data_IF_992704858859
#
_entry.id   IF_992704858859
#
_cell.length_a   1.000
_cell.length_b   1.000
_cell.length_c   1.000
_cell.angle_alpha   90.00
_cell.angle_beta   90.00
_cell.angle_gamma   90.00
#
_symmetry.space_group_name_H-M   'P 1'
#
loop_
_entity.id
_entity.type
_entity.pdbx_description
1 polymer ?
#
# COMPACT_ATOMS: atom_id res chain seq x y z
N UNK A 1 -31.56 -17.77 -3.90
CA UNK A 1 -31.73 -19.01 -3.15
C UNK A 1 -30.72 -19.45 -1.90
N UNK A 2 -29.66 -18.95 -2.79
CA UNK A 2 -28.42 -20.21 -2.26
C UNK A 2 -27.10 -18.89 -2.24
N UNK A 3 -27.41 -18.33 -0.83
CA UNK A 3 -26.52 -17.60 -0.74
C UNK A 3 -25.10 -18.19 -0.49
N UNK A 4 -23.48 -17.58 -0.73
CA UNK A 4 -22.68 -18.09 -0.70
C UNK A 4 -22.40 -18.14 0.69
N UNK A 5 -21.55 -19.20 1.53
CA UNK A 5 -21.48 -19.27 2.69
C UNK A 5 -20.53 -18.61 3.10
N UNK A 6 -20.67 -17.87 4.04
CA UNK A 6 -20.32 -16.21 5.41
C UNK A 6 -20.68 -15.18 4.55
N UNK A 7 -20.95 -15.14 3.45
CA UNK A 7 -21.19 -14.01 2.63
C UNK A 7 -22.01 -12.86 2.65
N UNK A 8 -23.40 -12.87 3.35
CA UNK A 8 -24.45 -12.35 3.97
C UNK A 8 -24.15 -12.37 5.21
N UNK A 9 -23.25 -12.98 6.31
CA UNK A 9 -23.06 -12.73 7.44
C UNK A 9 -22.00 -11.76 7.42
N UNK A 10 -21.10 -11.74 6.38
CA UNK A 10 -19.72 -10.67 6.65
C UNK A 10 -20.51 -9.36 5.83
N UNK A 11 -20.85 -8.98 5.59
CA UNK A 11 -22.20 -7.84 4.93
C UNK A 11 -22.67 -7.71 5.90
N UNK A 12 -23.74 -8.62 6.91
CA UNK A 12 -24.51 -7.83 8.28
C UNK A 12 -23.59 -7.63 8.85
N UNK A 13 -22.34 -8.28 9.63
CA UNK A 13 -21.27 -7.90 10.20
C UNK A 13 -20.77 -6.43 10.07
N UNK A 14 -20.21 -5.99 9.38
CA UNK A 14 -19.73 -4.95 8.65
C UNK A 14 -20.80 -3.61 8.68
N UNK A 15 -22.10 -3.85 8.51
CA UNK A 15 -23.06 -3.25 8.36
C UNK A 15 -23.93 -2.87 9.83
N UNK A 16 -23.79 -3.84 10.75
CA UNK A 16 -23.90 -3.28 11.64
C UNK A 16 -23.01 -3.02 12.97
N UNK A 17 -21.68 -3.02 12.72
CA UNK A 17 -21.20 -2.39 13.27
C UNK A 17 -20.56 -1.37 12.84
N UNK A 18 -21.15 -0.70 11.93
CA UNK A 18 -20.55 0.66 11.47
C UNK A 18 -21.63 1.44 11.05
N UNK A 19 -22.95 1.24 10.49
CA UNK A 19 -24.05 1.98 10.42
C UNK A 19 -25.42 1.61 11.07
N UNK A 20 -25.12 0.65 11.93
CA UNK A 20 -26.40 0.34 12.74
C UNK A 20 -26.67 0.46 14.23
N UNK A 21 -25.31 -0.23 15.01
CA UNK A 21 -25.21 -0.06 16.39
C UNK A 21 -24.74 1.50 16.82
N UNK A 22 -24.95 1.60 17.98
CA UNK A 22 -24.92 2.97 18.51
C UNK A 22 -23.60 2.73 19.23
N UNK A 23 -22.94 3.69 20.10
CA UNK A 23 -21.84 3.18 20.85
C UNK A 23 -22.07 2.82 22.47
N UNK A 24 -23.32 3.08 22.87
CA UNK A 24 -23.82 2.16 23.84
C UNK A 24 -23.74 0.62 23.83
N UNK A 25 -24.61 0.41 22.55
CA UNK A 25 -24.40 -1.62 22.02
C UNK A 25 -23.14 -1.90 22.07
N UNK A 26 -22.41 -1.40 21.30
CA UNK A 26 -20.87 -1.51 21.08
C UNK A 26 -20.15 -1.51 22.82
N UNK A 27 -20.54 -0.70 23.38
CA UNK A 27 -20.10 -0.84 24.82
C UNK A 27 -19.87 -2.27 25.59
N UNK A 28 -21.14 -2.88 25.19
CA UNK A 28 -21.40 -4.71 25.75
C UNK A 28 -21.18 -5.31 25.24
N UNK A 29 -20.38 -4.96 23.86
CA UNK A 29 -19.60 -6.23 23.03
C UNK A 29 -18.59 -5.94 23.15
N UNK A 30 -17.35 -6.80 23.84
CA UNK A 30 -16.18 -6.64 24.36
C UNK A 30 -15.42 -7.53 23.00
N UNK A 31 -16.22 -8.16 22.15
CA UNK A 31 -15.34 -8.76 20.60
C UNK A 31 -15.40 -7.13 19.54
N UNK A 32 -16.36 -6.46 19.95
CA UNK A 32 -16.20 -5.41 18.78
C UNK A 32 -14.97 -4.42 19.20
N UNK A 33 -14.46 -4.39 18.24
CA UNK A 33 -13.14 -3.02 18.56
C UNK A 33 -13.28 -1.79 17.41
N UNK A 34 -12.34 -0.83 17.67
CA UNK A 34 -12.40 0.14 17.09
C UNK A 34 -10.75 0.59 16.57
N UNK A 35 -10.95 1.11 15.27
CA UNK A 35 -9.41 1.40 14.99
C UNK A 35 -9.28 3.11 15.28
N UNK A 36 -8.18 3.42 14.97
CA UNK A 36 -8.02 5.51 15.39
C UNK A 36 -8.51 5.85 14.61
N UNK A 37 -9.33 5.55 13.12
CA UNK A 37 -9.73 5.58 12.15
C UNK A 37 -11.64 6.05 12.36
N UNK A 38 -12.44 4.98 13.26
CA UNK A 38 -13.54 4.93 13.83
C UNK A 38 -14.05 3.67 13.13
N UNK A 39 -13.24 3.03 12.50
CA UNK A 39 -13.76 1.93 11.90
C UNK A 39 -13.79 1.00 12.68
N UNK A 40 -15.00 0.33 12.91
CA UNK A 40 -15.67 -0.52 13.83
C UNK A 40 -15.36 -2.27 13.22
N UNK A 41 -14.92 -3.13 13.87
CA UNK A 41 -14.74 -4.63 13.56
C UNK A 41 -14.43 -5.63 14.54
N UNK A 42 -14.91 -6.49 14.62
CA UNK A 42 -14.56 -7.91 15.02
C UNK A 42 -13.04 -8.28 15.67
N UNK A 43 -13.22 -8.76 17.00
CA UNK A 43 -11.66 -8.98 17.36
C UNK A 43 -11.23 -10.86 16.36
N UNK A 44 -10.29 -11.28 16.21
CA UNK A 44 -9.89 -12.24 15.51
C UNK A 44 -10.71 -13.90 16.16
N UNK A 45 -11.06 -14.21 15.02
CA UNK A 45 -11.92 -15.68 15.62
C UNK A 45 -13.36 -15.13 16.39
N UNK A 46 -13.82 -14.02 16.87
CA UNK A 46 -15.17 -13.97 17.12
C UNK A 46 -16.27 -15.05 16.61
N UNK A 47 -16.37 -14.95 15.21
CA UNK A 47 -16.87 -15.76 14.55
C UNK A 47 -16.40 -17.02 14.06
N UNK A 48 -16.51 -18.22 14.47
CA UNK A 48 -15.94 -19.32 13.61
C UNK A 48 -16.98 -20.04 13.09
N UNK A 49 -17.04 -20.54 11.85
CA UNK A 49 -17.57 -21.34 11.03
C UNK A 49 -17.02 -22.01 10.24
N UNK A 50 -17.30 -24.08 11.00
CA UNK A 50 -17.16 -24.62 10.12
C UNK A 50 -18.12 -25.81 9.42
N UNK A 51 -17.32 -25.85 8.18
CA UNK A 51 -18.04 -26.60 7.14
C UNK A 51 -16.88 -28.08 6.57
N UNK A 52 -17.74 -28.90 5.97
CA UNK A 52 -17.09 -30.16 5.14
C UNK A 52 -18.07 -30.34 3.66
N UNK A 53 -17.57 -31.38 3.00
CA UNK A 53 -18.36 -31.48 2.02
C UNK A 53 -17.59 -31.03 0.47
N UNK A 54 -18.70 -30.90 0.12
CA UNK A 54 -18.75 -29.82 -1.12
C UNK A 54 -19.09 -28.29 -1.37
N UNK A 55 -18.52 -27.35 -0.77
CA UNK A 55 -18.62 -26.02 -1.12
C UNK A 55 -18.69 -25.64 -2.65
N UNK A 56 -20.28 -24.72 -3.12
CA UNK A 56 -20.64 -23.73 -4.26
C UNK A 56 -19.84 -22.69 -4.18
N UNK A 57 -19.94 -21.84 -5.41
CA UNK A 57 -19.17 -20.84 -5.75
C UNK A 57 -18.48 -20.17 -4.29
N UNK A 58 -18.00 -19.08 -4.46
CA UNK A 58 -17.59 -17.84 -3.83
C UNK A 58 -17.83 -18.02 -2.04
N UNK A 59 -17.05 -19.59 -1.96
CA UNK A 59 -17.19 -19.40 0.06
C UNK A 59 -16.19 -18.62 0.28
N UNK A 60 -16.60 -17.69 1.31
CA UNK A 60 -15.98 -16.49 2.52
C UNK A 60 -15.85 -15.64 1.44
N UNK A 61 -17.13 -15.81 0.23
CA UNK A 61 -16.72 -14.46 -0.42
C UNK A 61 -17.32 -13.08 0.92
N UNK A 62 -16.33 -11.91 0.60
CA UNK A 62 -16.13 -10.77 1.56
C UNK A 62 -16.17 -10.87 2.82
N UNK A 63 -15.33 -12.46 3.16
CA UNK A 63 -14.91 -12.60 4.66
C UNK A 63 -13.86 -11.28 5.38
N UNK A 64 -14.55 -10.94 6.65
CA UNK A 64 -14.47 -9.71 7.17
C UNK A 64 -13.63 -10.11 8.76
N UNK A 65 -12.84 -8.73 9.05
CA UNK A 65 -12.31 -8.49 10.10
C UNK A 65 -12.94 -9.64 11.61
N UNK A 66 -12.20 -11.27 12.36
CA UNK A 66 -13.01 -11.51 13.24
C UNK A 66 -13.77 -12.35 12.98
N UNK A 67 -14.06 -13.35 11.82
CA UNK A 67 -14.57 -13.96 10.57
C UNK A 67 -13.34 -15.03 10.57
N UNK A 68 -13.75 -16.36 11.05
CA UNK A 68 -12.69 -17.66 11.04
C UNK A 68 -13.81 -18.54 9.84
N UNK A 69 -13.32 -19.20 8.85
CA UNK A 69 -13.92 -20.63 8.40
C UNK A 69 -13.36 -21.14 7.87
N UNK A 70 -13.63 -22.03 8.44
CA UNK A 70 -12.47 -23.88 8.21
C UNK A 70 -13.46 -24.93 7.57
N UNK A 71 -12.99 -24.94 6.02
CA UNK A 71 -13.94 -25.97 5.20
C UNK A 71 -12.64 -27.66 5.50
N UNK A 72 -13.34 -28.76 5.38
CA UNK A 72 -13.12 -29.51 5.44
C UNK A 72 -13.46 -30.27 3.78
N UNK A 73 -13.04 -30.62 2.80
CA UNK A 73 -13.57 -30.75 1.35
C UNK A 73 -12.84 -29.90 0.60
N UNK A 74 -13.92 -29.49 -1.05
CA UNK A 74 -13.83 -28.92 -2.06
C UNK A 74 -14.20 -27.72 -2.45
N UNK A 75 -14.11 -26.72 -2.46
CA UNK A 75 -14.84 -25.43 -2.73
C UNK A 75 -15.21 -25.01 -4.00
N UNK A 76 -15.88 -24.86 -5.10
CA UNK A 76 -15.80 -24.65 -6.27
C UNK A 76 -15.47 -22.88 -6.32
N UNK A 77 -15.38 -22.26 -7.79
CA UNK A 77 -14.53 -20.74 -7.92
C UNK A 77 -15.00 -20.11 -6.69
N UNK A 78 -13.78 -19.19 -6.73
CA UNK A 78 -14.23 -17.46 -6.03
C UNK A 78 -13.93 -17.82 -4.72
N UNK A 79 -13.27 -18.71 -3.98
CA UNK A 79 -12.77 -18.76 -2.76
C UNK A 79 -12.75 -17.61 -2.02
N UNK A 80 -13.10 -16.95 -1.15
CA UNK A 80 -12.42 -15.73 -0.22
C UNK A 80 -12.66 -14.08 -1.65
N UNK A 81 -13.22 -14.79 -2.79
CA UNK A 81 -13.66 -13.56 -3.09
C UNK A 81 -13.89 -12.27 -2.91
N UNK A 82 -12.75 -11.14 -2.92
CA UNK A 82 -12.95 -9.77 -2.12
C UNK A 82 -12.71 -9.45 -0.50
N UNK A 83 -12.40 -10.89 -0.27
CA UNK A 83 -11.97 -10.89 1.33
C UNK A 83 -11.23 -9.57 1.69
N UNK A 84 -12.08 -9.06 2.75
CA UNK A 84 -11.33 -7.75 3.30
C UNK A 84 -10.71 -7.91 5.19
N UNK A 85 -10.54 -9.15 5.26
CA UNK A 85 -10.34 -9.30 6.64
C UNK A 85 -10.18 -11.04 6.83
N UNK A 86 -10.13 -11.26 7.95
CA UNK A 86 -10.22 -12.49 8.77
C UNK A 86 -9.76 -14.06 7.74
N UNK A 87 -10.15 -15.13 7.97
CA UNK A 87 -9.43 -15.88 7.70
C UNK A 87 -9.93 -17.10 6.81
N UNK A 88 -9.98 -17.53 6.27
CA UNK A 88 -10.24 -18.91 5.38
C UNK A 88 -9.66 -20.35 5.30
N UNK A 89 -9.63 -20.69 5.84
CA UNK A 89 -9.04 -22.28 6.09
C UNK A 89 -9.71 -23.68 4.89
N UNK A 90 -9.27 -24.35 4.23
CA UNK A 90 -9.59 -25.17 3.33
C UNK A 90 -8.30 -26.52 3.53
N UNK A 91 -9.29 -27.34 4.14
CA UNK A 91 -8.37 -28.63 4.29
C UNK A 91 -8.69 -30.34 3.62
N UNK A 92 -8.02 -30.53 3.03
CA UNK A 92 -7.66 -31.74 2.66
C UNK A 92 -8.58 -32.69 3.39
N UNK A 93 -9.96 -33.92 2.68
CA UNK A 93 -10.50 -34.34 4.22
C UNK A 93 -9.64 -36.03 3.45
N UNK A 94 -8.46 -35.90 3.13
CA UNK A 94 -8.28 -37.19 2.88
C UNK A 94 -8.68 -38.06 1.72
N UNK A 95 -7.53 -39.11 1.39
CA UNK A 95 -8.06 -40.02 0.28
C UNK A 95 -7.90 -39.43 -1.41
N UNK A 96 -7.13 -38.29 -1.49
CA UNK A 96 -6.73 -37.83 -2.76
C UNK A 96 -5.69 -38.22 -3.34
N UNK A 97 -5.52 -38.01 -4.58
CA UNK A 97 -4.15 -38.94 -5.03
C UNK A 97 -2.57 -38.04 -4.00
N UNK A 98 -1.95 -38.80 -4.20
CA UNK A 98 -0.22 -38.42 -3.89
C UNK A 98 0.50 -38.45 -5.00
N UNK A 99 0.02 -37.94 -6.24
CA UNK A 99 0.49 -37.86 -7.45
C UNK A 99 0.81 -36.06 -7.32
N UNK A 100 1.82 -35.73 -8.12
CA UNK A 100 2.73 -34.34 -8.22
C UNK A 100 1.71 -33.40 -8.81
N UNK A 101 0.76 -34.04 -9.37
CA UNK A 101 -0.47 -33.24 -9.73
C UNK A 101 -1.59 -33.03 -8.86
N UNK A 102 -1.48 -33.53 -7.91
CA UNK A 102 -1.89 -33.17 -6.14
C UNK A 102 -3.64 -33.22 -6.38
N UNK A 103 -4.22 -32.46 -5.14
CA UNK A 103 -5.40 -33.02 -5.13
C UNK A 103 -6.07 -31.36 -5.30
N UNK A 104 -6.76 -30.77 -6.33
CA UNK A 104 -7.43 -29.56 -6.35
C UNK A 104 -8.68 -29.56 -5.35
N UNK A 105 -8.46 -28.54 -4.61
CA UNK A 105 -9.73 -28.18 -3.48
C UNK A 105 -10.25 -26.95 -3.73
N UNK A 106 -9.61 -26.26 -4.47
CA UNK A 106 -10.49 -24.90 -4.60
C UNK A 106 -9.87 -24.65 -6.14
N UNK A 107 -11.76 -24.05 -6.62
CA UNK A 107 -11.34 -23.92 -8.28
C UNK A 107 -10.77 -22.52 -8.08
N UNK A 108 -11.22 -21.72 -9.06
CA UNK A 108 -10.46 -20.68 -10.35
C UNK A 108 -10.72 -19.73 -9.70
N UNK A 109 -10.44 -18.16 -9.68
CA UNK A 109 -10.65 -16.86 -9.27
C UNK A 109 -10.50 -16.74 -7.43
N UNK A 110 -9.71 -17.53 -7.18
CA UNK A 110 -9.70 -17.47 -5.76
C UNK A 110 -9.16 -16.31 -5.31
N UNK A 111 -9.25 -15.50 -4.14
CA UNK A 111 -9.17 -14.54 -3.35
C UNK A 111 -9.20 -13.33 -4.72
N UNK A 112 -9.63 -13.38 -5.16
CA UNK A 112 -10.29 -12.26 -6.77
C UNK A 112 -10.80 -10.70 -6.22
N UNK A 113 -9.61 -9.67 -6.50
CA UNK A 113 -9.88 -8.56 -5.76
C UNK A 113 -9.77 -8.08 -4.08
N UNK A 114 -9.17 -9.35 -3.33
CA UNK A 114 -9.05 -9.66 -2.40
C UNK A 114 -9.05 -8.23 -1.45
N UNK A 115 -8.67 -7.35 -0.43
CA UNK A 115 -8.17 -6.20 0.39
C UNK A 115 -7.66 -6.32 1.64
N UNK A 116 -7.42 -8.16 2.12
CA UNK A 116 -7.02 -8.49 3.46
C UNK A 116 -7.39 -9.93 4.12
N UNK A 117 -6.91 -10.15 4.99
CA UNK A 117 -7.56 -11.59 5.53
C UNK A 117 -6.25 -12.43 5.10
N UNK A 118 -6.31 -13.95 5.06
CA UNK A 118 -5.45 -14.69 5.27
C UNK A 118 -6.45 -15.82 4.35
N UNK A 119 -5.80 -16.70 3.22
CA UNK A 119 -6.32 -17.60 3.35
C UNK A 119 -5.40 -18.81 3.21
N UNK A 120 -5.86 -20.09 3.83
CA UNK A 120 -4.89 -21.01 3.62
C UNK A 120 -5.52 -22.41 3.13
N UNK A 121 -4.86 -23.13 2.14
CA UNK A 121 -4.93 -23.84 1.42
C UNK A 121 -4.49 -25.30 1.35
N UNK A 122 -4.54 -26.55 1.98
CA UNK A 122 -4.14 -27.80 2.28
C UNK A 122 -4.17 -28.70 0.81
N UNK A 123 -4.09 -27.90 -0.13
CA UNK A 123 -3.87 -28.46 -1.87
C UNK A 123 -3.94 -27.82 -2.94
N UNK A 124 -4.36 -27.62 -4.04
CA UNK A 124 -4.88 -27.34 -5.09
C UNK A 124 -5.28 -26.12 -5.13
N UNK A 125 -5.26 -24.83 -6.11
CA UNK A 125 -6.52 -23.73 -6.67
C UNK A 125 -5.71 -24.15 -8.21
N UNK A 126 -7.82 -23.85 -8.43
CA UNK A 126 -7.47 -23.50 -10.14
C UNK A 126 -6.95 -22.36 -10.93
N UNK A 127 -7.36 -21.86 -11.73
CA UNK A 127 -6.42 -20.64 -12.12
C UNK A 127 -6.87 -19.36 -12.13
N UNK A 128 -6.13 -18.32 -11.76
CA UNK A 128 -6.20 -16.84 -11.37
C UNK A 128 -6.34 -16.83 -10.18
N UNK A 129 -6.09 -17.59 -9.35
CA UNK A 129 -5.45 -17.59 -7.95
C UNK A 129 -4.82 -16.44 -7.72
N UNK A 130 -5.16 -15.51 -6.61
CA UNK A 130 -4.44 -13.76 -6.25
C UNK A 130 -5.24 -13.29 -7.38
N UNK A 131 -6.33 -13.27 -8.57
CA UNK A 131 -5.92 -11.88 -9.40
C UNK A 131 -6.60 -10.74 -8.68
N UNK A 132 -6.00 -9.37 -8.99
CA UNK A 132 -6.35 -8.53 -8.53
C UNK A 132 -6.30 -8.09 -7.24
N UNK A 133 -5.11 -9.41 -6.38
CA UNK A 133 -4.97 -9.08 -4.80
C UNK A 133 -4.60 -7.83 -4.53
N UNK A 134 -5.15 -7.20 -3.38
CA UNK A 134 -4.49 -5.72 -3.25
C UNK A 134 -4.49 -6.28 -1.43
N UNK A 135 -4.13 -6.88 -1.27
CA UNK A 135 -3.59 -6.98 0.55
C UNK A 135 -4.25 -8.07 1.45
N UNK A 136 -4.61 -9.32 0.91
CA UNK A 136 -4.64 -10.74 1.21
C UNK A 136 -3.44 -11.55 1.13
N UNK A 137 -3.34 -12.11 2.46
CA UNK A 137 -2.11 -12.93 2.23
C UNK A 137 -2.08 -14.47 2.38
N UNK A 138 -1.48 -15.20 1.61
CA UNK A 138 -2.45 -16.74 1.38
C UNK A 138 -1.66 -18.02 0.96
N UNK A 139 -1.64 -19.16 1.44
CA UNK A 139 -0.66 -20.31 1.12
C UNK A 139 -1.33 -21.64 0.50
N UNK A 140 -0.86 -21.74 -0.41
CA UNK A 140 -1.47 -22.80 -1.16
C UNK A 140 -0.62 -24.02 -1.69
N UNK A 141 -0.60 -25.47 -2.14
CA UNK A 141 0.15 -26.28 -2.66
C UNK A 141 -0.05 -26.58 -3.88
N UNK A 142 -0.73 -25.54 -4.81
CA UNK A 142 -0.38 -26.06 -6.41
C UNK A 142 -1.41 -24.63 -6.45
N UNK A 143 -0.78 -23.80 -7.90
CA UNK A 143 -2.27 -22.98 -8.61
C UNK A 143 -2.09 -23.57 -9.97
N UNK A 144 -3.26 -22.95 -10.95
CA UNK A 144 -3.31 -23.05 -11.59
C UNK A 144 -2.89 -22.32 -12.67
N UNK A 145 -2.99 -21.62 -14.12
CA UNK A 145 -2.45 -20.77 -14.65
C UNK A 145 -2.98 -19.30 -14.62
N UNK A 146 -1.71 -18.38 -14.40
CA UNK A 146 -2.22 -16.54 -13.93
C UNK A 146 -2.25 -16.16 -12.81
N UNK A 147 -1.42 -17.27 -12.19
CA UNK A 147 -1.22 -16.65 -10.39
C UNK A 147 -0.98 -15.26 -10.47
N UNK A 148 -1.39 -14.78 -9.10
CA UNK A 148 -1.06 -13.75 -9.09
C UNK A 148 -1.44 -12.70 -10.12
N UNK A 149 -2.27 -12.78 -11.13
CA UNK A 149 -2.25 -11.76 -12.61
C UNK A 149 -3.05 -10.04 -11.83
N UNK A 150 -2.47 -9.31 -12.34
CA UNK A 150 -2.49 -7.74 -11.53
C UNK A 150 -3.16 -7.82 -10.29
N UNK A 151 -1.96 -8.82 -8.90
CA UNK A 151 -1.33 -8.33 -8.40
C UNK A 151 -1.17 -6.77 -7.74
N UNK A 152 -1.94 -5.73 -6.92
CA UNK A 152 -1.13 -5.09 -6.64
C UNK A 152 -0.70 -5.01 -4.77
N UNK A 153 -1.18 -5.51 -4.08
CA UNK A 153 -0.21 -6.30 -2.57
C UNK A 153 -0.78 -7.48 -2.14
N UNK A 154 -0.37 -7.56 -0.68
CA UNK A 154 -0.76 -8.86 -0.69
C UNK A 154 0.91 -9.60 -0.45
N UNK A 155 0.71 -10.75 0.16
CA UNK A 155 1.92 -11.95 -0.12
C UNK A 155 1.00 -13.59 -0.36
N UNK A 156 1.81 -14.18 -1.41
CA UNK A 156 1.14 -15.28 -1.80
C UNK A 156 2.17 -16.49 -1.81
N UNK A 157 2.18 -17.20 -0.98
CA UNK A 157 3.17 -18.59 -1.08
C UNK A 157 2.69 -20.01 -1.64
N UNK A 158 3.17 -20.11 -3.11
CA UNK A 158 2.75 -21.55 -3.33
C UNK A 158 4.11 -22.56 -3.07
N UNK A 159 3.39 -23.53 -2.48
CA UNK A 159 4.28 -24.72 -2.20
C UNK A 159 4.25 -25.87 -2.87
N UNK A 160 3.50 -25.59 -4.26
CA UNK A 160 3.68 -26.85 -5.36
C UNK A 160 3.55 -26.36 -6.83
N UNK A 161 2.79 -27.10 -7.79
CA UNK A 161 2.84 -26.77 -9.25
C UNK A 161 2.33 -24.98 -9.11
N UNK A 162 2.82 -25.22 -10.63
CA UNK A 162 2.58 -23.80 -10.91
C UNK A 162 2.08 -23.52 -12.61
N UNK A 163 1.42 -22.83 -12.98
CA UNK A 163 0.42 -22.59 -14.37
C UNK A 163 1.54 -21.51 -14.87
N UNK A 164 1.19 -21.18 -15.94
CA UNK A 164 1.93 -20.16 -17.06
C UNK A 164 1.52 -18.79 -16.69
N UNK A 165 2.02 -17.98 -17.05
CA UNK A 165 1.49 -15.94 -17.11
C UNK A 165 1.26 -16.03 -15.26
N UNK A 166 2.10 -16.34 -14.60
CA UNK A 166 2.95 -16.14 -13.29
C UNK A 166 3.07 -14.57 -12.85
N UNK A 167 2.71 -13.99 -12.48
CA UNK A 167 2.87 -12.61 -11.87
C UNK A 167 2.34 -11.51 -13.17
N UNK A 168 1.97 -11.86 -14.54
CA UNK A 168 1.29 -11.08 -15.80
C UNK A 168 0.43 -9.96 -14.80
N UNK A 169 0.81 -8.66 -15.53
CA UNK A 169 0.41 -7.50 -14.67
C UNK A 169 0.69 -7.25 -13.51
N UNK A 170 1.46 -8.22 -12.50
CA UNK A 170 1.54 -7.51 -11.21
C UNK A 170 2.65 -6.53 -10.95
N UNK A 171 1.78 -5.49 -9.85
CA UNK A 171 2.16 -4.65 -9.81
C UNK A 171 2.29 -3.40 -8.42
N UNK A 172 2.33 -4.87 -7.36
CA UNK A 172 2.48 -4.95 -6.18
C UNK A 172 2.39 -6.08 -4.88
N UNK A 173 3.08 -6.18 -4.42
CA UNK A 173 3.04 -7.03 -3.08
C UNK A 173 4.21 -8.01 -3.42
N UNK A 174 4.05 -9.16 -2.95
CA UNK A 174 5.16 -10.09 -3.16
C UNK A 174 4.78 -11.33 -3.24
N UNK A 175 5.19 -12.43 -4.21
CA UNK A 175 4.53 -13.83 -4.14
C UNK A 175 5.96 -14.77 -3.87
N UNK A 176 5.84 -15.74 -3.72
CA UNK A 176 6.98 -16.69 -3.12
C UNK A 176 6.85 -18.35 -3.63
N UNK A 177 7.74 -18.85 -4.36
CA UNK A 177 7.47 -20.19 -5.40
C UNK A 177 8.22 -20.67 -4.69
N UNK A 178 7.69 -22.86 -4.07
CA UNK A 178 9.03 -23.42 -4.12
C UNK A 178 9.19 -24.34 -5.60
N UNK A 179 10.16 -24.17 -5.76
CA UNK A 179 10.20 -24.34 -7.41
C UNK A 179 11.66 -25.40 -7.14
N UNK A 180 11.99 -26.74 -6.64
CA UNK A 180 12.91 -26.96 -6.73
C UNK A 180 13.29 -27.32 -8.11
N UNK A 181 12.49 -27.57 -8.93
CA UNK A 181 13.01 -28.19 -10.79
C UNK A 181 13.60 -26.56 -11.14
N UNK A 182 13.52 -25.23 -10.93
CA UNK A 182 14.18 -24.39 -11.43
C UNK A 182 13.34 -24.10 -12.69
N UNK A 183 12.20 -24.37 -12.99
CA UNK A 183 10.96 -24.27 -14.39
C UNK A 183 10.28 -22.64 -14.00
N UNK A 184 10.19 -21.86 -13.24
CA UNK A 184 9.81 -20.69 -12.59
C UNK A 184 9.38 -19.73 -13.84
N UNK A 185 10.94 -19.33 -14.31
CA UNK A 185 10.86 -18.54 -15.43
C UNK A 185 10.61 -18.56 -16.37
N UNK A 186 10.30 -19.84 -16.82
CA UNK A 186 9.65 -20.24 -18.43
C UNK A 186 8.05 -19.69 -17.68
N UNK A 187 7.77 -19.96 -17.18
CA UNK A 187 6.11 -19.98 -17.44
C UNK A 187 5.84 -18.64 -15.93
N UNK A 188 6.70 -17.66 -15.69
CA UNK A 188 6.29 -16.49 -15.43
C UNK A 188 6.45 -15.33 -16.49
N UNK A 189 5.82 -14.31 -16.04
CA UNK A 189 5.48 -12.78 -16.91
C UNK A 189 6.98 -11.76 -16.71
N UNK A 190 7.86 -12.39 -17.48
CA UNK A 190 8.92 -11.67 -17.18
C UNK A 190 8.80 -10.45 -17.63
N UNK A 191 7.93 -9.99 -18.17
CA UNK A 191 8.10 -8.40 -18.54
C UNK A 191 7.73 -7.43 -17.72
N UNK A 192 6.88 -7.96 -16.54
CA UNK A 192 5.92 -7.68 -15.33
C UNK A 192 6.85 -7.73 -13.74
N UNK A 193 7.71 -8.44 -13.90
CA UNK A 193 8.29 -9.50 -12.78
C UNK A 193 9.99 -9.84 -12.75
N UNK A 194 10.12 -10.05 -11.46
CA UNK A 194 11.91 -10.05 -11.46
C UNK A 194 11.13 -11.46 -10.24
N UNK A 195 12.86 -12.13 -10.16
CA UNK A 195 12.87 -13.03 -9.33
C UNK A 195 14.30 -12.84 -8.61
N UNK A 196 14.14 -13.65 -7.51
CA UNK A 196 15.33 -13.87 -6.14
C UNK A 196 14.97 -14.73 -5.56
N UNK A 197 16.50 -15.02 -4.82
CA UNK A 197 16.20 -15.99 -3.86
C UNK A 197 16.33 -15.64 -2.58
N UNK A 198 15.60 -16.57 -1.41
CA UNK A 198 15.55 -16.19 -0.47
C UNK A 198 17.06 -16.97 0.28
N UNK A 199 17.71 -17.45 -0.44
CA UNK A 199 18.70 -18.01 0.30
C UNK A 199 20.11 -17.19 -0.32
N UNK A 200 19.97 -16.24 -0.45
CA UNK A 200 21.21 -15.22 -1.02
C UNK A 200 21.37 -14.56 0.46
N UNK A 201 22.80 -14.29 0.22
CA UNK A 201 23.06 -13.66 1.96
C UNK A 201 23.05 -12.32 2.14
N UNK A 202 21.85 -11.21 1.00
CA UNK A 202 21.15 -9.39 1.22
C UNK A 202 20.05 -9.91 2.21
N UNK A 203 20.53 -8.20 2.48
CA UNK A 203 19.39 -7.87 3.64
C UNK A 203 17.80 -8.00 3.38
N UNK A 204 17.69 -8.22 1.68
CA UNK A 204 16.27 -7.93 1.37
C UNK A 204 15.92 -9.92 1.31
N UNK A 205 17.08 -10.86 0.88
CA UNK A 205 16.60 -12.29 1.11
C UNK A 205 16.33 -12.69 2.07
N UNK A 206 16.84 -12.03 3.41
CA UNK A 206 16.62 -12.46 4.99
C UNK A 206 15.67 -11.85 5.25
N UNK A 207 14.34 -11.09 4.53
CA UNK A 207 13.20 -10.18 4.60
C UNK A 207 12.60 -11.54 4.02
N UNK A 208 12.95 -11.02 2.72
CA UNK A 208 12.13 -12.74 2.00
C UNK A 208 12.01 -13.82 2.92
N UNK A 209 13.02 -14.31 3.43
CA UNK A 209 13.40 -15.97 4.21
C UNK A 209 12.29 -15.38 5.47
N UNK A 210 12.55 -15.00 6.24
CA UNK A 210 11.32 -14.76 7.10
C UNK A 210 10.41 -14.54 6.92
N UNK A 211 9.97 -13.97 5.80
CA UNK A 211 8.26 -13.85 5.10
C UNK A 211 7.74 -15.22 5.22
N UNK A 212 8.70 -16.09 4.18
CA UNK A 212 8.56 -17.50 3.33
C UNK A 212 7.95 -18.37 5.16
N UNK A 213 9.21 -18.57 6.02
CA UNK A 213 9.10 -19.28 7.33
C UNK A 213 7.73 -19.11 7.91
N UNK A 214 7.29 -17.85 8.14
CA UNK A 214 6.19 -17.12 9.14
C UNK A 214 5.22 -17.60 7.89
N UNK A 215 4.85 -17.58 6.66
CA UNK A 215 3.60 -18.20 6.30
C UNK A 215 3.72 -19.83 6.24
N UNK A 216 4.56 -20.10 5.96
CA UNK A 216 4.62 -21.52 6.13
C UNK A 216 4.33 -21.91 7.36
N UNK A 217 4.76 -21.75 8.95
CA UNK A 217 3.86 -21.83 9.99
C UNK A 217 2.89 -21.81 10.10
N UNK A 218 2.34 -20.36 9.81
CA UNK A 218 0.79 -20.14 9.49
C UNK A 218 -0.13 -20.93 8.65
N UNK A 219 0.80 -21.75 8.06
CA UNK A 219 -0.27 -22.79 6.93
C UNK A 219 0.04 -24.12 8.01
N UNK A 220 1.22 -24.58 8.58
CA UNK A 220 1.03 -25.81 9.01
C UNK A 220 -0.27 -25.63 10.32
N UNK A 221 -0.07 -24.74 11.04
CA UNK A 221 -0.98 -24.03 12.31
C UNK A 221 -2.37 -24.46 11.78
N UNK A 222 -2.92 -23.56 10.83
CA UNK A 222 -4.00 -23.26 10.02
C UNK A 222 -4.61 -24.77 9.62
N UNK A 223 -3.75 -25.53 8.88
CA UNK A 223 -4.28 -26.66 8.16
C UNK A 223 -3.72 -28.22 8.38
N UNK A 224 -2.74 -28.57 9.15
CA UNK A 224 -1.92 -29.03 9.58
C UNK A 224 -1.13 -30.15 8.45
N UNK A 225 -0.64 -29.41 7.28
CA UNK A 225 -0.15 -29.75 5.88
C UNK A 225 1.15 -30.00 6.50
N UNK A 226 1.13 -31.83 6.41
CA UNK A 226 2.90 -32.09 5.99
C UNK A 226 3.62 -32.25 4.78
N UNK A 227 3.01 -31.45 3.81
CA UNK A 227 3.90 -30.23 3.18
C UNK A 227 4.94 -29.96 4.05
N UNK A 228 3.80 -28.52 4.49
CA UNK A 228 4.63 -27.70 5.10
C UNK A 228 5.46 -27.97 6.06
N UNK A 229 4.97 -28.97 7.04
CA UNK A 229 5.73 -29.72 8.49
C UNK A 229 6.68 -30.30 7.41
N UNK A 230 7.72 -30.81 6.62
CA UNK A 230 8.40 -31.20 5.69
C UNK A 230 9.62 -30.28 5.00
N UNK A 231 8.72 -29.39 4.81
CA UNK A 231 9.71 -28.39 4.43
C UNK A 231 10.63 -27.33 5.47
N UNK A 232 9.66 -27.03 6.83
CA UNK A 232 10.36 -26.92 8.09
C UNK A 232 11.30 -27.43 8.77
N UNK A 233 10.94 -28.64 8.22
CA UNK A 233 11.92 -29.92 9.14
C UNK A 233 13.24 -30.02 8.36
N UNK A 234 12.92 -29.55 6.84
CA UNK A 234 14.19 -29.96 6.08
C UNK A 234 14.46 -28.58 5.37
N UNK A 235 14.28 -27.38 6.22
CA UNK A 235 14.73 -25.72 6.13
C UNK A 235 15.93 -25.98 5.49
N UNK A 236 16.81 -26.35 6.07
CA UNK A 236 18.28 -26.40 5.82
C UNK A 236 18.38 -26.30 4.47
N UNK A 237 18.04 -27.33 3.73
CA UNK A 237 18.12 -27.62 2.53
C UNK A 237 17.54 -26.77 1.36
N UNK A 238 16.09 -26.93 2.01
CA UNK A 238 15.19 -26.59 1.06
C UNK A 238 14.54 -24.99 0.53
N UNK A 239 15.37 -23.94 1.70
CA UNK A 239 15.47 -23.08 1.22
C UNK A 239 15.80 -22.23 0.05
N UNK A 240 17.28 -23.07 -0.46
CA UNK A 240 17.56 -22.43 -1.66
C UNK A 240 16.82 -23.18 -3.18
N UNK A 241 15.47 -23.73 -3.00
CA UNK A 241 14.26 -24.24 -3.91
C UNK A 241 13.28 -22.86 -3.82
N UNK A 242 13.25 -22.04 -2.82
CA UNK A 242 12.12 -20.50 -2.89
C UNK A 242 12.81 -19.40 -3.47
N UNK A 243 11.62 -18.91 -4.45
CA UNK A 243 12.10 -17.91 -5.57
C UNK A 243 11.15 -16.91 -5.11
N UNK A 244 11.63 -15.69 -4.55
CA UNK A 244 10.21 -14.48 -4.26
C UNK A 244 10.35 -13.93 -5.51
N UNK A 245 9.19 -13.57 -5.92
CA UNK A 245 8.04 -12.80 -7.52
C UNK A 245 8.05 -11.57 -7.07
N UNK A 246 8.71 -10.26 -7.50
CA UNK A 246 8.32 -9.32 -7.13
C UNK A 246 8.28 -8.51 -8.50
N UNK A 247 7.37 -7.21 -8.67
CA UNK A 247 7.11 -6.88 -9.95
C UNK A 247 8.03 -5.63 -10.05
N UNK A 248 8.33 -5.09 -11.32
CA UNK A 248 9.10 -3.92 -12.10
C UNK A 248 8.89 -2.96 -11.52
N UNK A 249 7.78 -2.66 -11.43
CA UNK A 249 6.98 -1.10 -11.12
C UNK A 249 7.75 -0.78 -9.60
N UNK A 250 7.55 -2.02 -8.77
CA UNK A 250 8.43 -1.38 -7.35
C UNK A 250 9.49 -0.97 -7.51
N UNK A 251 10.32 -1.46 -8.20
CA UNK A 251 11.95 -0.18 -8.43
C UNK A 251 11.53 0.56 -9.28
N UNK A 252 11.46 0.36 -10.27
CA UNK A 252 10.41 2.03 -10.85
C UNK A 252 9.87 3.24 -10.09
N UNK A 253 9.18 2.95 -9.33
CA UNK A 253 8.00 3.85 -8.83
C UNK A 253 9.38 4.13 -7.09
N UNK A 254 10.08 3.09 -6.36
CA UNK A 254 10.57 3.61 -5.26
C UNK A 254 12.29 2.99 -5.21
N UNK A 255 12.78 2.90 -6.20
CA UNK A 255 14.48 2.66 -6.49
C UNK A 255 14.98 3.78 -7.17
N UNK A 256 15.73 4.55 -6.33
CA UNK A 256 16.44 5.77 -6.93
C UNK A 256 16.88 5.62 -8.08
N UNK A 257 18.00 4.32 -8.14
CA UNK A 257 18.92 3.96 -9.42
C UNK A 257 17.97 3.55 -10.35
N UNK A 258 17.14 2.83 -10.31
CA UNK A 258 16.05 2.33 -11.40
C UNK A 258 14.94 3.46 -11.81
N UNK A 259 14.67 4.60 -10.93
CA UNK A 259 14.18 5.71 -11.37
C UNK A 259 14.89 6.41 -12.16
N UNK A 260 16.30 6.87 -11.63
CA UNK A 260 17.32 7.78 -12.46
C UNK A 260 17.58 7.07 -14.10
N UNK A 261 17.85 5.66 -13.89
CA UNK A 261 17.87 4.70 -15.07
C UNK A 261 16.66 5.26 -16.34
N UNK A 262 15.32 5.18 -15.53
CA UNK A 262 14.11 5.56 -16.50
C UNK A 262 13.94 7.10 -16.90
N UNK A 263 14.05 7.99 -16.18
CA UNK A 263 13.73 9.27 -16.40
C UNK A 263 14.79 10.24 -16.93
N UNK A 264 14.76 11.60 -17.53
CA UNK A 264 15.62 12.14 -17.82
C UNK A 264 15.63 13.09 -16.41
N UNK A 265 16.77 14.31 -16.39
CA UNK A 265 17.22 15.07 -15.56
C UNK A 265 15.95 16.43 -15.35
N UNK A 266 15.15 16.81 -16.64
CA UNK A 266 14.15 17.26 -16.96
C UNK A 266 12.58 17.17 -16.09
N UNK A 267 12.29 15.36 -16.52
CA UNK A 267 11.69 14.85 -15.39
C UNK A 267 11.51 14.87 -14.23
N UNK A 268 12.37 14.63 -13.77
CA UNK A 268 13.04 14.83 -12.32
C UNK A 268 12.85 16.13 -12.28
N UNK A 269 13.20 17.29 -12.10
CA UNK A 269 13.02 18.52 -11.88
C UNK A 269 11.47 18.57 -11.73
N UNK A 270 10.70 18.71 -13.09
CA UNK A 270 9.37 18.85 -12.89
C UNK A 270 8.07 18.24 -12.15
N UNK A 271 8.83 17.00 -11.69
CA UNK A 271 7.71 15.67 -10.90
C UNK A 271 8.45 16.33 -9.27
N UNK A 272 9.22 16.81 -9.25
CA UNK A 272 9.30 16.80 -7.80
C UNK A 272 9.31 18.57 -7.60
N UNK A 273 9.16 19.62 -8.37
CA UNK A 273 9.01 20.90 -8.26
C UNK A 273 7.37 21.17 -8.12
N UNK A 274 6.74 19.97 -9.15
CA UNK A 274 5.16 19.80 -8.88
C UNK A 274 4.60 19.28 -7.82
N UNK A 275 5.70 18.30 -7.02
CA UNK A 275 5.39 17.66 -5.77
C UNK A 275 5.70 18.39 -4.92
N UNK A 276 6.27 19.52 -4.64
CA UNK A 276 6.70 20.56 -3.35
C UNK A 276 5.55 21.31 -3.52
N UNK A 277 5.33 21.99 -4.69
CA UNK A 277 4.54 22.94 -4.73
C UNK A 277 3.09 22.72 -4.21
N UNK A 278 2.56 21.20 -4.89
CA UNK A 278 1.37 21.12 -4.49
C UNK A 278 1.16 20.73 -2.87
N UNK A 279 2.61 20.18 -2.34
CA UNK A 279 2.54 20.13 -1.05
C UNK A 279 1.87 21.13 -0.02
N UNK A 280 2.39 22.41 -0.58
CA UNK A 280 2.68 23.28 0.04
C UNK A 280 1.29 23.61 -0.05
N UNK A 281 0.72 23.98 -0.80
CA UNK A 281 -0.98 24.26 -1.17
C UNK A 281 -1.72 23.46 -0.50
N UNK A 282 -1.83 22.22 -0.52
CA UNK A 282 -2.23 20.89 0.09
C UNK A 282 -2.21 21.32 1.76
N UNK A 283 -1.19 21.24 2.50
CA UNK A 283 -1.22 21.96 4.03
C UNK A 283 -1.80 23.30 4.15
N UNK A 284 -1.70 23.97 3.08
CA UNK A 284 -2.19 25.36 3.56
C UNK A 284 -4.19 25.01 3.75
N UNK A 285 -4.56 24.20 2.26
CA UNK A 285 -5.64 24.05 2.21
C UNK A 285 -6.34 23.43 3.50
N UNK A 286 -5.66 22.41 3.75
CA UNK A 286 -6.62 21.38 4.98
C UNK A 286 -6.60 21.73 6.07
N UNK A 287 -5.75 23.02 6.80
CA UNK A 287 -5.48 23.55 7.90
C UNK A 287 -6.94 24.78 7.28
N UNK A 288 -6.83 25.39 6.25
CA UNK A 288 -7.99 26.25 6.05
C UNK A 288 -9.33 25.54 5.84
N UNK A 289 -9.28 24.57 5.42
CA UNK A 289 -10.97 23.85 5.38
C UNK A 289 -11.40 23.53 6.61
N UNK A 290 -10.43 23.09 7.18
CA UNK A 290 -10.94 22.18 8.54
C UNK A 290 -11.14 23.28 10.17
N UNK A 291 -10.69 24.57 9.38
CA UNK A 291 -10.32 26.20 10.76
C UNK A 291 -9.71 25.55 11.51
N UNK A 292 -8.08 24.82 11.30
CA UNK A 292 -7.31 24.53 12.19
C UNK A 292 -6.20 25.33 12.27
N UNK A 293 -5.50 25.92 13.16
CA UNK A 293 -4.42 26.71 13.28
C UNK A 293 -3.12 25.95 12.31
N UNK A 294 -2.22 26.01 11.18
CA UNK A 294 -1.24 25.99 10.56
C UNK A 294 -0.03 25.54 11.59
N UNK A 295 0.41 24.49 11.99
CA UNK A 295 1.48 24.01 12.55
C UNK A 295 0.98 23.83 14.08
N UNK A 296 -0.19 23.74 14.77
CA UNK A 296 -1.18 24.07 15.51
C UNK A 296 -0.08 25.04 16.33
N UNK A 297 -0.19 26.60 15.50
CA UNK A 297 -0.34 27.79 16.02
C UNK A 297 1.37 27.76 16.86
N UNK A 298 2.05 26.48 16.51
CA UNK A 298 3.54 27.20 16.39
C UNK A 298 4.19 28.48 16.06
N UNK A 299 5.12 29.14 16.66
CA UNK A 299 5.40 30.43 15.90
C UNK A 299 6.91 30.74 15.95
N UNK A 300 7.85 31.17 15.36
CA UNK A 300 9.13 31.07 15.47
C UNK A 300 9.33 31.95 16.92
N UNK A 301 10.40 31.89 17.49
CA UNK A 301 10.98 32.43 18.63
C UNK A 301 11.25 34.20 17.80
N UNK A 302 11.05 35.11 18.85
CA UNK A 302 11.81 36.61 18.29
C UNK A 302 13.24 36.02 18.01
N UNK A 303 13.39 36.62 16.55
CA UNK A 303 14.84 36.60 15.75
C UNK A 303 15.43 35.24 15.69
N UNK A 304 14.14 34.22 15.44
CA UNK A 304 14.81 32.50 15.00
C UNK A 304 15.12 32.94 13.61
N UNK A 305 16.05 32.32 12.83
CA UNK A 305 16.13 32.44 11.55
C UNK A 305 16.66 30.62 11.59
N UNK A 306 16.02 30.16 10.71
CA UNK A 306 16.29 28.85 9.63
C UNK A 306 15.98 27.49 10.85
N UNK A 307 15.05 28.14 11.69
CA UNK A 307 14.39 26.98 12.09
C UNK A 307 13.25 26.27 11.38
N UNK A 308 12.50 25.27 11.58
CA UNK A 308 11.46 24.22 10.92
C UNK A 308 10.13 25.47 11.15
N UNK A 309 9.93 25.81 12.35
CA UNK A 309 8.91 26.82 12.87
C UNK A 309 8.68 28.15 11.71
N UNK A 310 10.30 28.53 11.72
CA UNK A 310 10.36 29.57 10.39
C UNK A 310 9.85 29.11 8.98
N UNK A 311 10.78 28.18 8.59
CA UNK A 311 10.03 27.22 7.25
C UNK A 311 8.97 27.34 7.06
N UNK A 312 8.63 26.30 8.22
CA UNK A 312 6.52 26.47 7.79
C UNK A 312 5.69 27.97 7.84
N UNK A 313 6.19 28.86 8.71
CA UNK A 313 5.25 30.16 8.51
C UNK A 313 5.64 30.60 6.91
N UNK A 314 6.95 31.03 6.99
CA UNK A 314 7.44 31.55 5.75
C UNK A 314 6.47 30.35 3.85
N UNK A 315 7.23 29.44 4.38
CA UNK A 315 6.32 28.43 2.99
C UNK A 315 4.46 29.14 3.13
N UNK A 316 3.77 29.41 4.51
CA UNK A 316 2.50 29.19 4.21
C UNK A 316 2.01 30.79 4.08
N UNK A 317 3.27 31.60 4.04
CA UNK A 317 2.82 33.03 3.65
C UNK A 317 2.73 33.21 2.36
N UNK A 318 3.93 32.47 1.95
CA UNK A 318 4.36 31.89 0.28
C UNK A 318 2.92 31.91 -0.21
N UNK A 319 1.98 30.78 0.20
CA UNK A 319 1.04 29.94 -0.17
C UNK A 319 -0.24 31.09 -0.51
N UNK A 320 -0.02 32.22 1.04
CA UNK A 320 -1.12 33.14 0.76
C UNK A 320 -1.01 34.17 0.16
N UNK A 321 0.26 34.81 -0.03
CA UNK A 321 0.62 35.66 -0.74
C UNK A 321 0.26 35.72 -2.72
N UNK A 322 0.96 34.40 -2.63
CA UNK A 322 0.44 34.03 -4.30
C UNK A 322 -1.11 33.98 -4.55
N UNK A 323 -1.82 33.06 -3.57
CA UNK A 323 -2.99 33.19 -4.07
C UNK A 323 -3.83 34.61 -4.12
N UNK A 324 -3.61 35.16 -2.93
CA UNK A 324 -3.96 36.44 -3.10
C UNK A 324 -3.52 37.82 -4.06
N UNK A 325 -2.63 37.42 -4.68
CA UNK A 325 -1.88 38.25 -6.00
C UNK A 325 -2.84 37.76 -7.26
N UNK A 326 -3.02 36.10 -7.27
CA UNK A 326 -3.33 35.81 -8.29
C UNK A 326 -5.02 36.06 -8.06
N UNK A 327 -5.82 35.99 -6.94
CA UNK A 327 -7.04 36.10 -6.93
C UNK A 327 -7.10 37.86 -7.37
N UNK A 328 -6.84 38.35 -6.86
CA UNK A 328 -6.48 39.77 -7.29
C UNK A 328 -6.26 40.61 -8.92
N UNK A 329 -5.38 39.31 -9.69
CA UNK A 329 -5.52 39.23 -10.67
C UNK A 329 -6.55 39.36 -11.33
N UNK A 330 -7.54 38.38 -10.84
CA UNK A 330 -8.86 38.26 -11.69
C UNK A 330 -10.23 38.60 -11.41
N UNK A 331 -9.66 40.13 -10.69
CA UNK A 331 -10.53 40.74 -10.16
C UNK A 331 -10.46 42.28 -10.65
N UNK A 332 -11.61 43.42 -10.72
CA UNK A 332 -10.80 44.52 -11.33
C UNK A 332 -10.05 45.43 -10.54
N UNK A 333 -8.95 46.22 -11.07
CA UNK A 333 -7.89 46.69 -10.61
C UNK A 333 -8.30 47.84 -9.40
N UNK A 334 -7.56 48.08 -8.38
CA UNK A 334 -8.06 48.76 -7.09
C UNK A 334 -8.82 48.00 -6.42
N UNK A 335 -9.54 46.17 -6.72
CA UNK A 335 -9.13 45.87 -5.25
C UNK A 335 -8.68 45.47 -4.29
N UNK A 336 -9.61 46.02 -2.68
CA UNK A 336 -8.62 45.80 -1.67
C UNK A 336 -8.34 43.96 -1.09
N UNK A 337 -7.40 43.82 -0.71
CA UNK A 337 -7.55 42.38 -0.41
C UNK A 337 -8.30 41.95 0.44
N UNK A 338 -8.94 42.45 1.49
CA UNK A 338 -10.14 42.67 2.53
C UNK A 338 -11.46 42.54 1.85
N UNK A 339 -11.36 42.69 0.58
CA UNK A 339 -12.48 42.30 -0.38
C UNK A 339 -13.08 40.86 -0.32
N UNK A 340 -14.58 40.96 0.06
CA UNK A 340 -15.00 39.95 0.05
C UNK A 340 -15.06 38.84 -1.09
N UNK A 341 -14.52 39.40 -2.20
CA UNK A 341 -15.03 39.10 -3.66
C UNK A 341 -13.27 38.24 -3.90
N UNK A 342 -12.25 39.05 -2.81
CA UNK A 342 -11.12 38.50 -3.23
C UNK A 342 -10.64 37.37 -2.34
N UNK A 343 -11.43 37.58 -1.25
CA UNK A 343 -11.42 36.17 0.23
C UNK A 343 -11.60 34.75 -0.91
N UNK A 344 -13.49 35.18 -1.10
CA UNK A 344 -14.25 34.15 -2.44
C UNK A 344 -13.31 33.40 -3.28
N UNK A 345 -12.67 34.31 -3.85
CA UNK A 345 -11.60 33.67 -5.22
C UNK A 345 -10.41 32.92 -4.85
N UNK A 346 -9.96 33.60 -4.07
CA UNK A 346 -8.33 33.11 -2.79
C UNK A 346 -8.96 31.50 -2.36
N UNK A 347 -10.08 31.25 -1.63
CA UNK A 347 -11.09 30.14 -1.14
C UNK A 347 -11.12 28.97 -2.69
N UNK A 348 -11.60 29.73 -3.20
CA UNK A 348 -11.75 28.99 -4.83
C UNK A 348 -10.98 28.24 -5.09
N UNK A 349 -9.73 29.37 -5.56
CA UNK A 349 -8.05 28.55 -6.14
C UNK A 349 -7.95 27.71 -5.07
N UNK A 350 -7.90 27.27 -3.65
CA UNK A 350 -6.97 26.96 -2.35
C UNK A 350 -7.87 25.43 -2.82
N UNK A 351 -8.99 25.34 -2.69
CA UNK A 351 -9.98 24.57 -2.86
C UNK A 351 -9.75 23.35 -4.04
N UNK A 352 -9.57 24.36 -4.94
CA UNK A 352 -9.42 23.89 -6.18
C UNK A 352 -8.29 23.49 -6.83
N UNK A 353 -6.84 23.76 -5.61
CA UNK A 353 -5.52 23.15 -6.35
C UNK A 353 -5.52 23.61 -7.22
N UNK A 354 -5.77 25.64 -7.85
CA UNK A 354 -5.57 26.04 -9.28
C UNK A 354 -4.77 26.05 -9.61
N UNK A 355 -4.56 25.40 -10.78
CA UNK A 355 -3.10 25.07 -12.11
C UNK A 355 -2.61 26.08 -11.80
N UNK A 356 -2.97 27.79 -11.86
CA UNK A 356 -1.93 28.68 -12.02
C UNK A 356 -1.79 29.16 -10.86
N UNK A 357 -2.12 28.91 -9.40
CA UNK A 357 -1.34 28.89 -8.32
C UNK A 357 -0.59 27.79 -8.30
N UNK A 358 -0.81 26.78 -8.33
CA UNK A 358 0.70 25.74 -8.70
C UNK A 358 1.76 25.90 -9.39
N UNK A 359 1.67 26.47 -10.50
CA UNK A 359 2.53 26.57 -11.28
C UNK A 359 3.43 27.78 -11.07
N UNK A 360 2.49 28.97 -10.56
CA UNK A 360 3.56 29.69 -10.00
C UNK A 360 4.17 29.73 -8.90
N UNK A 361 3.98 28.66 -7.67
CA UNK A 361 4.58 28.35 -6.89
C UNK A 361 5.69 27.14 -7.07
N UNK A 362 5.68 26.66 -8.13
CA UNK A 362 6.79 25.30 -8.54
C UNK A 362 7.76 26.23 -9.47
N UNK A 363 8.25 27.69 -9.40
CA UNK A 363 9.10 28.28 -10.30
C UNK A 363 9.86 28.18 -8.67
N UNK A 364 9.31 28.45 -7.52
CA UNK A 364 10.26 28.52 -6.82
C UNK A 364 10.71 27.12 -6.04
N UNK A 365 9.93 26.20 -6.44
CA UNK A 365 10.15 24.87 -6.02
C UNK A 365 11.58 23.87 -6.78
N UNK A 366 11.54 24.12 -8.03
CA UNK A 366 12.25 24.20 -9.41
C UNK A 366 13.83 24.66 -8.67
N UNK A 367 13.72 26.65 -8.21
CA UNK A 367 14.95 26.92 -8.08
C UNK A 367 15.30 26.13 -6.90
N UNK A 368 14.85 25.56 -5.92
CA UNK A 368 15.25 24.78 -4.61
C UNK A 368 15.47 24.03 -4.76
N UNK A 369 15.59 22.60 -6.18
CA UNK A 369 15.88 21.65 -6.27
C UNK A 369 17.01 21.49 -7.83
N UNK A 370 17.50 22.91 -8.04
CA UNK A 370 18.28 23.15 -9.69
C UNK A 370 19.49 22.81 -9.75
N UNK A 371 20.11 22.98 -8.16
CA UNK A 371 21.72 22.73 -8.12
C UNK A 371 22.17 21.41 -7.27
N UNK A 372 20.76 20.41 -7.33
CA UNK A 372 20.97 19.01 -6.89
C UNK A 372 21.28 17.99 -8.05
N UNK A 373 21.83 17.02 -7.70
CA UNK A 373 22.69 16.10 -9.50
C UNK A 373 21.78 15.61 -9.42
N UNK A 374 21.39 14.12 -10.86
CA UNK A 374 20.44 13.98 -10.96
C UNK A 374 20.40 12.27 -10.09
N UNK A 375 21.43 11.97 -9.09
CA UNK A 375 21.25 11.18 -8.34
C UNK A 375 20.80 11.34 -7.11
N UNK A 376 21.11 12.71 -6.99
CA UNK A 376 20.15 13.11 -5.40
C UNK A 376 18.42 13.48 -5.75
N UNK A 377 18.71 13.87 -6.89
CA UNK A 377 16.80 14.63 -7.31
C UNK A 377 16.31 12.96 -7.24
N UNK A 378 16.81 12.18 -7.94
CA UNK A 378 16.27 10.80 -8.03
C UNK A 378 15.91 10.17 -6.60
N UNK A 379 16.53 10.29 -5.97
CA UNK A 379 16.18 10.09 -4.79
C UNK A 379 15.34 10.79 -3.71
N UNK A 380 15.46 11.94 -3.56
CA UNK A 380 14.01 12.70 -3.41
C UNK A 380 12.96 12.44 -3.71
N UNK A 381 12.88 11.85 -4.90
CA UNK A 381 11.61 11.51 -5.74
C UNK A 381 11.25 9.71 -5.38
N UNK A 382 12.22 8.90 -5.27
CA UNK A 382 12.30 8.06 -4.50
C UNK A 382 11.63 8.13 -2.83
N UNK A 383 11.94 8.91 -1.81
CA UNK A 383 11.52 9.15 -0.89
C UNK A 383 10.44 9.55 -0.68
N UNK A 384 9.91 10.65 -1.68
CA UNK A 384 8.44 11.36 -2.04
C UNK A 384 7.48 10.27 -2.31
N UNK A 385 8.15 9.36 -3.10
CA UNK A 385 6.87 8.14 -3.51
C UNK A 385 6.78 7.16 -2.68
N UNK A 386 7.88 6.85 -1.55
CA UNK A 386 7.67 6.03 -0.74
C UNK A 386 7.02 6.52 0.75
N UNK A 387 7.16 7.91 0.65
CA UNK A 387 6.23 8.73 1.72
C UNK A 387 4.31 8.11 1.31
N UNK A 388 4.15 8.89 0.03
CA UNK A 388 2.85 8.07 -0.31
C UNK A 388 2.65 7.28 -0.16
N UNK A 389 3.40 5.96 -0.70
CA UNK A 389 2.83 4.60 -0.78
C UNK A 389 2.58 4.47 0.87
N UNK A 390 3.86 4.89 2.15
CA UNK A 390 3.02 4.26 3.47
C UNK A 390 1.85 5.16 4.03
N UNK A 391 1.81 6.86 3.39
CA UNK A 391 0.68 6.79 3.60
C UNK A 391 -0.53 6.52 2.82
N UNK A 392 -0.87 6.16 1.89
CA UNK A 392 -1.74 4.85 1.12
C UNK A 392 -2.12 4.28 1.84
N UNK A 393 -1.29 3.50 2.60
CA UNK A 393 -1.31 1.99 3.40
C UNK A 393 -2.13 2.31 4.84
N UNK A 394 -2.05 3.17 5.46
CA UNK A 394 -1.96 3.75 6.42
C UNK A 394 -3.91 4.14 6.30
N UNK A 395 -4.24 4.70 5.30
CA UNK A 395 -5.09 5.47 4.69
C UNK A 395 -6.10 4.20 4.31
N UNK A 396 -6.14 2.82 4.15
CA UNK A 396 -6.54 1.76 3.74
C UNK A 396 -7.93 1.27 4.50
N UNK A 397 -8.94 1.31 3.83
CA UNK A 397 -10.07 1.01 5.61
C UNK A 397 -9.95 -0.57 5.80
N UNK A 398 -9.15 -1.33 5.20
CA UNK A 398 -9.03 -2.64 5.68
C UNK A 398 -7.25 -2.20 5.86
N UNK A 399 -7.04 -3.09 7.38
CA UNK A 399 -5.59 -2.80 7.67
C UNK A 399 -5.31 -4.40 8.22
N UNK A 400 -6.01 -5.52 7.76
CA UNK A 400 -5.48 -6.95 8.24
C UNK A 400 -5.04 -7.36 6.89
N UNK A 401 -3.58 -6.75 6.98
CA UNK A 401 -2.74 -7.24 5.49
C UNK A 401 -1.47 -7.74 6.47
N UNK A 402 -1.17 -8.65 5.87
CA UNK A 402 -0.18 -9.47 6.65
C UNK A 402 0.90 -9.76 5.63
N UNK A 403 1.53 -8.87 5.34
CA UNK A 403 2.50 -8.86 4.43
C UNK A 403 3.68 -8.01 4.54
N UNK A 404 4.49 -9.40 5.09
CA UNK A 404 5.54 -8.64 6.26
C UNK A 404 6.45 -8.03 5.13
N UNK A 405 7.12 -8.86 3.85
CA UNK A 405 8.11 -8.65 3.41
C UNK A 405 7.54 -7.11 2.32
N UNK A 406 6.21 -6.57 2.59
CA UNK A 406 5.99 -5.47 1.81
C UNK A 406 6.89 -4.14 2.78
N UNK A 407 6.35 -4.69 4.43
CA UNK A 407 6.85 -3.89 4.74
C UNK A 407 8.58 -3.83 4.90
N UNK A 408 9.17 -4.70 5.28
CA UNK A 408 10.49 -4.82 4.79
C UNK A 408 11.19 -4.15 3.45
N UNK A 409 10.25 -4.33 2.61
CA UNK A 409 11.21 -3.37 1.52
C UNK A 409 10.90 -2.12 1.72
N UNK A 410 9.81 -1.35 2.11
CA UNK A 410 9.39 -0.11 2.71
C UNK A 410 11.35 0.51 3.35
N UNK A 411 11.48 -0.42 4.57
CA UNK A 411 12.45 -0.18 5.69
C UNK A 411 13.57 -0.17 4.99
N UNK A 412 13.35 -1.27 3.57
CA UNK A 412 15.25 -1.71 3.10
C UNK A 412 15.56 -0.39 1.78
N UNK A 413 14.14 0.19 1.58
CA UNK A 413 14.52 1.42 0.59
C UNK A 413 14.40 2.71 1.22
N UNK A 414 13.65 2.70 2.18
CA UNK A 414 14.15 4.03 3.07
C UNK A 414 15.33 4.08 3.40
N UNK A 415 16.02 3.42 3.94
CA UNK A 415 17.69 3.17 4.69
C UNK A 415 18.19 3.57 2.92
N UNK A 416 18.13 2.52 2.61
CA UNK A 416 19.40 3.24 0.73
C UNK A 416 18.90 4.39 0.34
N UNK A 417 17.93 5.12 0.32
CA UNK A 417 17.57 6.29 -0.26
C UNK A 417 18.09 7.46 0.74
N UNK A 418 18.45 7.05 1.87
CA UNK A 418 19.02 7.88 2.69
C UNK A 418 20.87 7.67 3.26
N UNK A 419 20.97 6.71 2.80
CA UNK A 419 22.55 6.60 2.36
C UNK A 419 23.15 7.22 1.42
N UNK A 420 22.11 7.55 0.32
CA UNK A 420 22.78 8.44 -1.09
C UNK A 420 22.78 9.70 -0.44
N UNK A 421 21.85 10.54 1.09
CA UNK A 421 21.46 11.82 0.63
C UNK A 421 22.53 11.93 2.11
N UNK A 422 22.66 11.03 3.03
CA UNK A 422 23.65 11.56 4.25
C UNK A 422 22.38 12.17 5.23
N UNK A 423 21.22 13.02 4.78
CA UNK A 423 19.84 13.63 5.16
C UNK A 423 19.53 14.02 4.20
N UNK A 424 18.42 13.21 4.39
CA UNK A 424 17.52 14.40 3.45
C UNK A 424 16.50 15.28 3.68
N UNK A 425 16.77 16.50 2.72
CA UNK A 425 16.17 17.51 3.22
C UNK A 425 15.27 17.93 3.19
N UNK A 426 14.76 18.71 4.51
CA UNK A 426 13.10 18.74 4.44
C UNK A 426 12.32 19.88 3.33
N UNK A 427 11.23 19.28 2.96
CA UNK A 427 10.35 19.91 1.96
C UNK A 427 10.09 21.44 2.02
N UNK A 428 9.87 21.65 3.36
CA UNK A 428 9.68 23.04 4.46
C UNK A 428 10.68 23.94 4.08
N UNK A 429 12.24 23.59 4.55
CA UNK A 429 13.23 24.07 4.26
C UNK A 429 13.59 24.66 2.78
N UNK A 430 13.38 23.46 1.70
CA UNK A 430 13.73 23.48 0.82
C UNK A 430 12.82 24.52 -0.13
N UNK A 431 12.14 24.96 0.17
CA UNK A 431 10.73 25.38 -0.34
C UNK A 431 10.95 26.96 0.22
N UNK A 432 11.07 26.98 1.65
CA UNK A 432 11.27 28.35 2.17
C UNK A 432 12.16 29.21 2.05
N UNK A 433 13.31 28.57 1.62
CA UNK A 433 14.91 29.32 1.15
C UNK A 433 14.88 29.93 -0.26
N UNK A 434 14.21 29.20 -0.76
CA UNK A 434 13.68 29.66 -2.81
C UNK A 434 12.76 30.57 -2.48
N UNK A 435 11.63 31.17 -1.86
CA UNK A 435 10.69 31.66 -1.62
C UNK A 435 11.01 33.09 -0.96
N UNK A 436 12.30 32.89 -0.49
CA UNK A 436 12.50 34.07 0.68
C UNK A 436 12.65 35.24 0.13
N UNK A 437 13.63 35.69 -1.26
CA UNK A 437 13.75 36.62 -1.68
C UNK A 437 12.52 37.48 -2.46
N UNK A 438 11.51 36.84 -3.42
CA UNK A 438 10.24 37.49 -3.81
C UNK A 438 9.15 37.90 -2.52
N UNK A 439 8.87 37.04 -1.48
CA UNK A 439 8.51 37.28 -0.19
C UNK A 439 9.28 38.76 0.13
N UNK A 440 10.25 38.93 0.52
CA UNK A 440 11.25 40.54 0.61
C UNK A 440 11.07 41.31 -0.10
N UNK A 441 10.81 41.06 -1.24
CA UNK A 441 10.46 42.26 -2.32
C UNK A 441 9.09 42.29 -2.41
N UNK A 442 8.27 41.60 -1.70
CA UNK A 442 6.22 41.86 -2.00
C UNK A 442 6.36 42.84 -0.57
N UNK A 443 7.02 42.19 0.53
CA UNK A 443 6.92 42.83 1.57
C UNK A 443 6.44 44.93 1.45
N UNK A 444 7.71 44.92 1.19
CA UNK A 444 8.65 46.35 0.22
C UNK A 444 7.29 47.07 -0.05
N UNK A 445 6.62 46.12 -0.99
CA UNK A 445 5.38 47.29 -1.72
C UNK A 445 3.93 46.97 -1.16
N UNK A 446 4.06 46.58 -0.12
CA UNK A 446 2.52 46.38 0.55
C UNK A 446 2.60 46.96 1.46
N UNK A 447 3.56 47.88 2.21
CA UNK A 447 3.98 49.46 3.06
C UNK A 447 3.41 50.54 2.51
#
# INVERSE_FOLDING_TARGET
RHKSVGGQLAIDIERMLNHQLDDAQLQTMPAALSDDRGRRYLAPATVTISTSGSAGQSYGVFCNDGMQLTHSGTCNDGVGKGQCGGEIIVRSPGGGSQDTDGNVLIGNFALFGATGGRLFVQGQAGDRFAVRNSGATAVVEGVGDFCCEYMTNGAILNLGTFGKGFGNGMSGGFAYQYDPYGTLAAHAAGDSVLFGSIADDDEMAKVHKQAVLTMLNWHLEATGSERAAWLLEHWETECQHFVFVMPRSLLLYQDSVEILKAKTRKDLLEELSTALASHQVTKFKNAWRNRTTIANGAVPSYGATDTPEMFVLLNNYTVLSTVQQLALSRLPKGTSVEDPAVEKAVRNLLMTEDFALISKLQRHARSAIENYSDEELSCLIAAKRMADYKAALTQRNIRSMDSLATYGWIIYQDARNREVLGRLPDFEELFARAALPELAAAVGKLS
#
